data_IF_985113030124
#
_entry.id   IF_985113030124
#
_cell.length_a   1.000
_cell.length_b   1.000
_cell.length_c   1.000
_cell.angle_alpha   90.00
_cell.angle_beta   90.00
_cell.angle_gamma   90.00
#
_symmetry.space_group_name_H-M   'P 1'
#
loop_
_entity.id
_entity.type
_entity.pdbx_description
1 polymer ?
#
# COMPACT_ATOMS: atom_id res chain seq x y z
N UNK A 1 -27.15 1.43 7.19
CA UNK A 1 -25.88 2.60 6.71
C UNK A 1 -24.88 0.77 5.70
N UNK A 2 -25.12 1.66 4.82
CA UNK A 2 -24.06 0.74 3.35
C UNK A 2 -22.67 0.75 4.67
N UNK A 3 -22.29 -0.47 4.23
CA UNK A 3 -20.69 -0.75 4.14
C UNK A 3 -19.37 -0.12 3.06
N UNK A 4 -18.99 0.40 3.58
CA UNK A 4 -18.17 1.21 2.03
C UNK A 4 -16.58 0.93 2.37
N UNK A 5 -15.92 1.01 1.50
CA UNK A 5 -14.32 1.06 1.64
C UNK A 5 -13.99 1.68 0.75
N UNK A 6 -12.93 2.68 1.29
CA UNK A 6 -12.31 3.41 0.13
C UNK A 6 -10.20 2.87 0.40
N UNK A 7 -9.96 2.79 -0.78
CA UNK A 7 -8.49 2.74 -0.10
C UNK A 7 -7.72 3.02 -2.24
N UNK A 8 -6.62 3.21 -2.01
CA UNK A 8 -6.19 3.58 -3.36
C UNK A 8 -4.32 3.56 -3.21
N UNK A 9 -3.77 3.70 -4.00
CA UNK A 9 -2.54 3.93 -4.73
C UNK A 9 -1.79 5.55 -5.07
N UNK A 10 -1.12 5.81 -4.72
CA UNK A 10 -0.44 6.99 -5.80
C UNK A 10 0.29 6.02 -6.70
N UNK A 11 -0.09 6.98 -8.46
CA UNK A 11 0.59 6.57 -9.25
C UNK A 11 2.03 6.80 -9.69
N UNK A 12 3.05 6.63 -8.72
CA UNK A 12 4.40 6.95 -8.85
C UNK A 12 5.46 6.44 -9.33
N UNK A 13 5.02 5.13 -10.10
CA UNK A 13 5.55 4.15 -10.60
C UNK A 13 4.87 2.74 -10.24
N UNK A 14 5.41 1.36 -11.36
CA UNK A 14 5.21 0.42 -11.24
C UNK A 14 4.76 -0.12 -9.82
N UNK A 15 3.80 -1.24 -8.90
CA UNK A 15 3.77 -1.85 -8.55
C UNK A 15 4.52 -3.13 -7.98
N UNK A 16 5.16 -3.60 -6.77
CA UNK A 16 5.99 -4.17 -6.64
C UNK A 16 5.02 -5.75 -5.20
N UNK A 17 5.85 -6.37 -5.10
CA UNK A 17 5.68 -7.53 -4.27
C UNK A 17 5.24 -7.16 -3.27
N UNK A 18 5.91 -6.23 -2.63
CA UNK A 18 5.55 -5.21 -0.91
C UNK A 18 4.39 -4.78 -1.09
N UNK A 19 3.73 -4.54 -2.34
CA UNK A 19 2.40 -3.98 -2.49
C UNK A 19 1.27 -5.15 -2.43
N UNK A 20 1.64 -5.74 -2.76
CA UNK A 20 0.51 -6.97 -3.42
C UNK A 20 0.69 -7.42 -2.16
N UNK A 21 1.43 -8.08 -1.15
CA UNK A 21 1.56 -8.58 0.38
C UNK A 21 0.90 -7.61 1.30
N UNK A 22 1.78 -6.15 1.41
CA UNK A 22 1.09 -5.14 2.49
C UNK A 22 -0.07 -4.74 2.21
N UNK A 23 -1.51 -4.57 0.72
CA UNK A 23 -1.91 -4.06 0.38
C UNK A 23 -3.10 -4.83 -0.73
N UNK A 24 -2.62 -5.04 -1.61
CA UNK A 24 -3.26 -5.90 -2.32
C UNK A 24 -4.29 -6.95 -2.19
N UNK A 25 -3.26 -7.92 -1.69
CA UNK A 25 -4.46 -9.01 -1.17
C UNK A 25 -5.30 -8.72 -0.42
N UNK A 26 -4.77 -7.78 0.57
CA UNK A 26 -5.98 -7.87 1.39
C UNK A 26 -7.22 -7.12 1.19
N UNK A 27 -7.18 -5.94 0.03
CA UNK A 27 -7.98 -5.94 -1.21
C UNK A 27 -8.75 -6.78 -1.24
N UNK A 28 -8.57 -7.83 -2.21
CA UNK A 28 -8.71 -8.74 -2.85
C UNK A 28 -9.51 -9.79 -2.00
N UNK A 29 -9.32 -9.83 -0.57
CA UNK A 29 -9.73 -10.48 0.11
C UNK A 29 -11.16 -9.83 0.54
N UNK A 30 -11.33 -8.39 0.95
CA UNK A 30 -12.24 -7.60 1.37
C UNK A 30 -13.27 -7.48 0.15
N UNK A 31 -12.75 -7.34 -1.35
CA UNK A 31 -13.46 -7.26 -1.91
C UNK A 31 -14.81 -8.93 -2.44
N UNK A 32 -13.78 -9.80 -1.97
CA UNK A 32 -14.60 -11.12 -2.06
C UNK A 32 -15.34 -12.01 -0.49
N UNK A 33 -14.99 -10.71 0.47
CA UNK A 33 -15.86 -10.95 1.43
C UNK A 33 -16.98 -11.03 1.66
N UNK A 34 -17.85 -10.44 0.87
CA UNK A 34 -19.06 -9.78 1.07
C UNK A 34 -19.78 -9.28 2.30
N UNK A 35 -18.77 -8.73 3.18
CA UNK A 35 -19.11 -7.78 4.22
C UNK A 35 -19.58 -6.69 4.02
N UNK A 36 -18.68 -6.18 2.41
CA UNK A 36 -19.14 -4.82 2.17
C UNK A 36 -20.05 -4.67 0.93
N UNK A 37 -20.70 -3.33 1.39
CA UNK A 37 -21.87 -2.72 0.05
C UNK A 37 -20.78 -2.27 -1.19
N UNK A 38 -20.16 -1.86 -1.06
CA UNK A 38 -19.16 -1.34 -1.82
C UNK A 38 -17.78 -0.70 -1.27
N UNK A 39 -16.86 -1.28 -2.54
CA UNK A 39 -15.38 -1.39 -2.79
C UNK A 39 -15.26 -0.16 -3.37
N UNK A 40 -14.45 1.38 -3.48
CA UNK A 40 -13.69 1.84 -4.34
C UNK A 40 -12.74 1.69 -3.89
N UNK A 41 -11.56 2.26 -5.21
CA UNK A 41 -10.21 1.74 -5.62
C UNK A 41 -9.68 2.83 -6.14
N UNK A 42 -9.20 4.02 -5.47
CA UNK A 42 -9.05 4.97 -6.19
C UNK A 42 -7.36 4.80 -6.60
N UNK A 43 -6.91 5.34 -7.82
CA UNK A 43 -5.92 5.73 -8.52
C UNK A 43 -5.46 7.37 -7.99
N UNK A 44 -5.07 7.69 -7.18
CA UNK A 44 -4.90 8.89 -6.50
C UNK A 44 -3.49 9.97 -7.22
N UNK A 45 -3.76 9.94 -8.65
CA UNK A 45 -2.86 10.90 -9.24
C UNK A 45 -2.69 12.20 -9.04
N UNK A 46 -3.75 13.41 -8.52
CA UNK A 46 -3.75 14.04 -7.80
C UNK A 46 -2.72 14.46 -6.61
N UNK A 47 -3.32 13.24 -5.97
CA UNK A 47 -2.33 13.04 -4.74
C UNK A 47 -0.70 13.10 -5.23
N UNK A 48 -0.29 12.27 -6.01
CA UNK A 48 0.90 12.04 -6.86
C UNK A 48 1.62 13.06 -6.88
N UNK A 49 0.97 14.51 -7.51
CA UNK A 49 1.85 15.70 -7.55
C UNK A 49 1.84 16.03 -6.71
N UNK A 50 1.63 15.82 -5.42
CA UNK A 50 2.30 16.55 -4.00
C UNK A 50 3.48 16.92 -3.74
N UNK A 51 4.26 15.88 -4.77
CA UNK A 51 5.71 15.47 -4.22
C UNK A 51 6.22 15.21 -5.45
N UNK A 52 5.47 14.38 -7.16
CA UNK A 52 6.07 14.61 -8.49
C UNK A 52 5.32 15.67 -9.32
N UNK A 53 5.39 16.82 -8.84
CA UNK A 53 5.18 18.34 -9.29
C UNK A 53 5.97 18.56 -10.77
N UNK A 54 7.24 18.23 -10.69
CA UNK A 54 8.29 18.20 -11.54
C UNK A 54 8.49 17.53 -12.70
N UNK A 55 7.20 16.56 -12.27
CA UNK A 55 7.22 15.25 -13.74
C UNK A 55 6.13 14.81 -13.47
N UNK A 56 5.03 15.76 -14.20
CA UNK A 56 3.76 15.32 -14.57
C UNK A 56 3.84 14.11 -14.91
N UNK A 57 3.95 13.70 -16.55
CA UNK A 57 4.21 12.51 -17.15
C UNK A 57 4.99 11.63 -16.60
N UNK A 58 5.48 11.28 -15.51
CA UNK A 58 5.99 9.75 -15.03
C UNK A 58 3.90 9.39 -14.02
N UNK A 59 3.62 10.39 -13.63
CA UNK A 59 3.14 10.24 -12.80
C UNK A 59 1.60 9.74 -13.78
N UNK A 60 1.40 10.55 -15.15
CA UNK A 60 0.48 10.23 -16.15
C UNK A 60 0.63 8.78 -16.62
N UNK A 61 1.17 8.34 -17.31
CA UNK A 61 2.03 7.05 -17.59
C UNK A 61 1.53 5.82 -16.58
N UNK A 62 2.01 6.27 -14.66
CA UNK A 62 1.63 5.03 -14.12
C UNK A 62 0.34 4.96 -13.87
N UNK A 63 -0.92 5.83 -14.32
CA UNK A 63 -2.75 5.86 -13.84
C UNK A 63 -2.79 4.24 -14.70
N UNK A 64 -2.48 4.31 -15.77
CA UNK A 64 -2.80 2.65 -16.14
C UNK A 64 -2.08 1.70 -15.85
N UNK A 65 -0.69 1.95 -15.59
CA UNK A 65 0.18 0.75 -14.72
C UNK A 65 -1.05 -0.08 -14.02
N UNK A 66 -1.03 0.98 -12.89
CA UNK A 66 -1.18 1.51 -11.94
C UNK A 66 -2.86 0.27 -11.60
N UNK A 67 -3.82 0.64 -12.58
CA UNK A 67 -4.90 -0.23 -12.77
C UNK A 67 -4.71 -1.47 -13.09
N UNK A 68 -3.85 -1.72 -14.22
CA UNK A 68 -3.55 -3.35 -14.66
C UNK A 68 -3.18 -3.85 -13.77
N UNK A 69 -2.38 -3.26 -12.70
CA UNK A 69 -1.43 -3.81 -11.60
C UNK A 69 -2.79 -4.67 -10.59
N UNK A 70 -3.72 -3.86 -10.44
CA UNK A 70 -5.33 -3.52 -9.89
C UNK A 70 -5.82 -5.42 -9.98
N UNK A 71 -6.06 -5.18 -11.50
CA UNK A 71 -6.89 -6.50 -12.34
C UNK A 71 -6.08 -7.43 -12.10
N UNK A 72 -4.83 -7.08 -12.31
CA UNK A 72 -3.95 -8.82 -12.37
C UNK A 72 -3.81 -8.86 -10.99
N UNK A 73 -3.94 -7.97 -10.01
CA UNK A 73 -4.16 -8.80 -8.46
C UNK A 73 -4.95 -9.30 -8.14
N UNK A 74 -5.92 -9.31 -9.25
CA UNK A 74 -7.67 -9.93 -8.76
C UNK A 74 -8.60 -8.76 -8.46
N UNK A 75 -8.52 -7.81 -8.72
CA UNK A 75 -9.50 -6.91 -8.30
C UNK A 75 -10.54 -6.45 -9.68
N UNK A 76 -11.79 -7.55 -8.92
CA UNK A 76 -12.74 -7.46 -10.01
C UNK A 76 -13.56 -6.21 -10.37
N UNK A 77 -13.71 -5.58 -11.18
CA UNK A 77 -14.22 -4.27 -11.90
C UNK A 77 -16.22 -4.40 -11.79
N UNK A 78 -16.20 -5.81 -11.77
CA UNK A 78 -17.88 -5.88 -11.10
C UNK A 78 -18.49 -5.89 -10.01
N UNK A 79 -16.92 -6.09 -8.90
CA UNK A 79 -17.43 -6.16 -7.32
C UNK A 79 -16.85 -4.61 -7.06
N UNK A 80 -16.24 -4.21 -7.91
CA UNK A 80 -15.09 -3.00 -6.89
C UNK A 80 -15.23 -1.75 -8.01
N UNK A 81 -15.60 -0.94 -7.38
CA UNK A 81 -14.93 0.39 -8.58
C UNK A 81 -14.02 1.09 -8.73
N UNK A 82 -13.11 0.83 -9.52
CA UNK A 82 -12.22 1.75 -9.70
C UNK A 82 -12.07 2.93 -10.51
N UNK A 83 -11.77 4.00 -9.81
CA UNK A 83 -11.64 5.63 -10.18
C UNK A 83 -10.61 5.92 -9.89
N UNK A 84 -10.17 7.28 -11.20
CA UNK A 84 -9.18 8.21 -11.43
C UNK A 84 -9.49 9.45 -10.15
N UNK A 85 -8.66 9.92 -9.35
CA UNK A 85 -9.05 10.59 -8.50
C UNK A 85 -9.14 12.16 -9.50
N UNK A 86 -8.76 12.48 -9.76
CA UNK A 86 -8.65 13.91 -10.91
C UNK A 86 -10.07 13.72 -11.59
N UNK A 87 -10.51 12.42 -11.91
CA UNK A 87 -11.93 12.71 -12.74
C UNK A 87 -12.86 12.97 -11.63
N UNK A 88 -12.88 13.23 -10.40
CA UNK A 88 -13.82 13.64 -9.63
C UNK A 88 -13.62 14.79 -9.18
N UNK A 89 -13.93 15.85 -10.25
CA UNK A 89 -13.57 17.32 -9.31
C UNK A 89 -13.85 18.09 -8.12
N UNK A 90 -15.20 16.91 -7.34
CA UNK A 90 -15.90 16.96 -6.11
C UNK A 90 -14.58 17.54 -5.38
N UNK A 91 -13.67 15.97 -5.49
CA UNK A 91 -13.31 16.45 -4.37
C UNK A 91 -12.15 17.36 -3.65
N UNK A 92 -11.53 17.79 -4.79
CA UNK A 92 -10.70 19.19 -5.09
C UNK A 92 -11.79 20.48 -4.33
N UNK A 93 -12.82 20.49 -4.56
CA UNK A 93 -14.05 21.31 -4.39
C UNK A 93 -14.10 21.22 -2.55
N UNK A 94 -14.36 19.44 -2.58
CA UNK A 94 -14.11 19.38 -0.75
C UNK A 94 -13.16 19.97 0.10
N UNK A 95 -11.63 19.31 -0.74
CA UNK A 95 -10.82 19.86 0.25
C UNK A 95 -10.77 21.15 0.44
N UNK A 96 -11.34 21.93 -0.62
CA UNK A 96 -11.47 23.28 -0.02
C UNK A 96 -11.97 24.12 0.98
N UNK A 97 -13.32 23.66 1.09
CA UNK A 97 -14.02 23.81 1.84
C UNK A 97 -13.65 22.96 3.67
N UNK A 98 -12.70 21.63 3.72
CA UNK A 98 -12.19 21.32 4.45
C UNK A 98 -10.62 22.35 4.99
N UNK A 99 -10.60 22.95 4.17
CA UNK A 99 -9.37 24.24 4.46
C UNK A 99 -9.34 24.92 5.48
N UNK A 100 -10.97 25.49 5.05
CA UNK A 100 -11.61 26.67 6.23
C UNK A 100 -11.78 25.48 7.43
N UNK A 101 -11.90 24.58 7.90
CA UNK A 101 -11.95 24.30 9.27
C UNK A 101 -10.60 23.70 9.72
N UNK A 102 -9.65 23.47 8.95
CA UNK A 102 -8.29 23.06 9.67
C UNK A 102 -7.46 23.94 9.58
N UNK A 103 -6.23 24.48 10.46
CA UNK A 103 -5.55 25.14 11.00
C UNK A 103 -3.83 24.67 10.46
N UNK A 104 -3.12 25.88 9.76
CA UNK A 104 -1.82 25.53 9.95
C UNK A 104 -0.85 24.43 10.72
N UNK A 105 -1.10 25.10 12.15
CA UNK A 105 -0.81 24.43 13.16
C UNK A 105 -1.40 23.27 13.71
N UNK A 106 -2.51 22.83 13.42
CA UNK A 106 -2.55 21.35 13.34
C UNK A 106 -2.39 20.47 12.50
N UNK A 107 -2.35 20.45 11.01
CA UNK A 107 -1.34 19.68 10.02
C UNK A 107 -0.26 19.60 10.09
N UNK A 108 0.64 21.06 10.57
CA UNK A 108 2.07 20.91 11.29
C UNK A 108 2.28 19.86 12.27
N UNK A 109 1.70 19.47 12.76
CA UNK A 109 1.42 18.32 14.55
C UNK A 109 1.33 17.33 14.19
N UNK A 110 0.69 17.09 12.69
CA UNK A 110 0.50 15.26 12.12
C UNK A 110 1.89 14.70 12.38
N UNK A 111 1.81 14.13 12.99
CA UNK A 111 3.42 13.00 13.25
C UNK A 111 3.73 12.65 11.94
N UNK A 112 2.81 12.16 11.07
CA UNK A 112 3.34 11.51 9.40
C UNK A 112 3.41 12.60 8.69
N UNK A 113 3.11 13.91 8.57
CA UNK A 113 3.30 14.73 7.74
C UNK A 113 4.39 15.26 8.02
N UNK A 114 4.92 15.52 9.52
CA UNK A 114 6.54 15.27 10.39
C UNK A 114 7.53 14.94 9.88
N UNK A 115 7.03 13.35 9.91
CA UNK A 115 8.30 12.68 9.46
C UNK A 115 8.31 12.61 8.26
N UNK A 116 7.13 12.89 7.19
CA UNK A 116 7.49 13.11 5.62
C UNK A 116 8.49 14.18 5.44
N UNK A 117 7.82 15.15 5.79
CA UNK A 117 8.50 16.66 5.41
C UNK A 117 10.38 16.26 5.88
N UNK A 118 10.77 15.93 6.55
CA UNK A 118 11.88 15.18 7.36
C UNK A 118 12.79 14.47 6.61
N UNK A 119 12.02 13.54 5.87
CA UNK A 119 12.22 12.25 4.88
C UNK A 119 12.42 13.09 3.19
N UNK A 120 12.10 13.26 3.02
CA UNK A 120 11.73 14.27 1.63
C UNK A 120 12.38 15.46 2.04
N UNK A 121 13.37 15.90 2.70
CA UNK A 121 14.25 17.03 2.35
C UNK A 121 13.15 18.11 2.46
N UNK A 122 12.30 18.58 2.63
CA UNK A 122 10.96 19.70 2.87
C UNK A 122 11.50 20.85 3.28
N UNK A 123 12.03 20.81 4.40
CA UNK A 123 12.02 21.40 5.70
C UNK A 123 12.43 23.09 5.80
N UNK A 124 13.34 23.46 4.39
CA UNK A 124 13.58 24.54 3.81
C UNK A 124 12.37 25.11 3.06
N UNK A 125 11.85 24.43 2.21
CA UNK A 125 10.48 25.09 1.92
C UNK A 125 9.60 23.79 1.27
N UNK A 126 8.37 23.90 2.22
CA UNK A 126 6.95 22.74 1.71
C UNK A 126 6.41 23.15 1.09
N UNK A 127 6.23 22.53 -0.27
CA UNK A 127 5.34 22.79 -1.23
C UNK A 127 3.72 22.63 -0.48
N UNK A 128 3.39 23.44 -0.74
CA UNK A 128 1.77 23.77 -0.52
C UNK A 128 1.00 22.31 -0.25
N UNK A 129 0.81 22.36 -1.90
CA UNK A 129 -0.20 20.71 -1.85
C UNK A 129 0.50 19.92 -1.18
N UNK A 130 1.70 19.24 -1.21
CA UNK A 130 2.22 18.39 0.09
C UNK A 130 1.55 18.73 1.47
N UNK A 131 1.68 20.16 1.72
CA UNK A 131 1.65 20.56 3.22
C UNK A 131 -0.24 20.20 3.80
N UNK A 132 -0.99 20.32 2.33
CA UNK A 132 -2.64 20.21 2.65
C UNK A 132 -2.81 18.83 2.41
N UNK A 133 -2.07 17.69 1.66
CA UNK A 133 -2.99 16.56 1.29
C UNK A 133 -3.27 16.04 2.86
N UNK A 134 -3.35 16.16 3.83
CA UNK A 134 -3.46 15.57 5.33
C UNK A 134 -5.86 15.56 4.71
N UNK A 135 -5.49 17.00 4.68
CA UNK A 135 -7.18 17.54 4.28
C UNK A 135 -7.79 16.81 3.06
N UNK A 136 -7.29 16.57 1.87
CA UNK A 136 -7.21 16.53 0.54
C UNK A 136 -7.86 15.02 0.94
N UNK A 137 -6.72 14.27 1.36
CA UNK A 137 -7.31 12.64 1.72
C UNK A 137 -8.67 12.58 2.72
N UNK A 138 -9.07 13.51 3.43
CA UNK A 138 -10.22 13.16 4.51
C UNK A 138 -11.23 13.61 2.95
N UNK A 139 -11.29 14.59 2.28
CA UNK A 139 -11.96 14.73 1.46
C UNK A 139 -12.12 13.46 0.49
N UNK A 140 -11.30 13.01 0.03
CA UNK A 140 -11.33 11.35 -0.73
C UNK A 140 -11.96 10.36 0.29
N UNK A 141 -12.25 10.19 1.25
CA UNK A 141 -12.58 9.49 2.16
C UNK A 141 -13.78 10.04 2.27
N UNK A 142 -14.39 11.04 2.60
CA UNK A 142 -15.39 11.17 2.96
C UNK A 142 -16.61 11.36 1.92
N UNK A 143 -16.14 12.11 0.94
CA UNK A 143 -17.09 11.92 0.04
C UNK A 143 -17.35 10.57 -0.78
N UNK A 144 -16.93 9.77 -0.72
CA UNK A 144 -17.57 8.47 -1.02
C UNK A 144 -18.51 8.03 0.15
N UNK A 145 -18.60 8.52 1.64
CA UNK A 145 -19.13 8.07 2.87
C UNK A 145 -18.60 6.72 3.53
N UNK A 146 -17.11 6.74 2.82
CA UNK A 146 -16.48 5.05 3.26
C UNK A 146 -16.40 5.26 4.78
N UNK A 147 -16.86 3.95 5.42
CA UNK A 147 -17.43 3.53 6.59
C UNK A 147 -15.99 3.25 7.26
N UNK A 148 -15.50 2.10 6.34
CA UNK A 148 -13.93 1.73 6.66
C UNK A 148 -13.15 2.07 5.46
N UNK A 149 -11.75 2.09 6.46
CA UNK A 149 -10.44 2.85 5.50
C UNK A 149 -9.59 1.72 5.64
N UNK A 150 -8.93 0.87 4.67
CA UNK A 150 -7.72 -0.56 4.81
C UNK A 150 -6.14 0.56 5.32
N UNK A 151 -5.50 0.65 5.96
CA UNK A 151 -4.81 1.19 6.12
C UNK A 151 -3.40 0.58 7.48
N UNK A 152 -1.95 1.03 7.28
CA UNK A 152 -1.35 0.99 8.14
C UNK A 152 -1.26 1.75 9.26
N UNK A 153 -0.49 1.10 10.11
CA UNK A 153 0.12 2.18 11.09
C UNK A 153 0.36 3.63 11.17
N UNK A 154 1.06 3.61 9.95
CA UNK A 154 1.53 5.09 9.54
C UNK A 154 0.47 6.14 9.18
N UNK A 155 -0.58 5.40 8.66
CA UNK A 155 -1.80 6.50 8.16
C UNK A 155 -3.07 6.80 9.17
N UNK A 156 -2.40 6.32 10.77
CA UNK A 156 -3.50 6.18 11.79
C UNK A 156 -3.65 7.93 12.14
N UNK A 157 -2.22 8.94 12.26
CA UNK A 157 -2.86 9.87 12.37
C UNK A 157 -3.45 10.92 10.99
N UNK A 158 -3.19 10.25 9.61
CA UNK A 158 -3.94 10.64 8.98
C UNK A 158 -5.83 10.43 9.36
N UNK A 159 -6.11 9.03 9.76
CA UNK A 159 -7.13 9.04 9.73
C UNK A 159 -8.23 10.02 11.08
N UNK A 160 -7.01 9.55 11.68
CA UNK A 160 -7.51 10.78 13.09
C UNK A 160 -8.16 11.98 13.04
N UNK A 161 -7.06 12.64 11.88
CA UNK A 161 -7.06 14.36 11.24
C UNK A 161 -8.80 14.54 10.34
N UNK A 162 -9.20 13.30 10.25
CA UNK A 162 -10.36 13.08 8.67
C UNK A 162 -11.26 13.13 10.22
N UNK A 163 -11.06 12.37 10.90
CA UNK A 163 -12.37 12.08 11.95
C UNK A 163 -12.70 13.16 12.42
N UNK A 164 -11.32 14.48 12.76
CA UNK A 164 -11.18 15.90 13.61
C UNK A 164 -12.77 16.79 12.64
N UNK A 165 -12.21 16.43 11.29
CA UNK A 165 -12.61 17.51 10.30
C UNK A 165 -14.02 16.81 10.23
N UNK A 166 -14.79 16.04 10.00
CA UNK A 166 -15.91 15.09 10.01
C UNK A 166 -16.90 15.69 11.32
N UNK A 167 -16.37 15.40 12.30
CA UNK A 167 -16.90 16.52 13.76
C UNK A 167 -17.21 17.42 13.65
N UNK A 168 -16.00 18.07 13.23
CA UNK A 168 -16.12 19.75 12.83
C UNK A 168 -17.13 20.58 11.59
N UNK A 169 -16.83 19.35 10.33
CA UNK A 169 -18.20 20.00 9.71
C UNK A 169 -19.40 20.04 10.13
N UNK A 170 -19.58 18.26 10.80
CA UNK A 170 -21.29 18.35 11.26
C UNK A 170 -21.70 19.46 12.21
N UNK A 171 -20.61 19.67 13.21
CA UNK A 171 -21.35 20.45 14.15
C UNK A 171 -21.45 21.70 13.46
N UNK A 172 -20.24 22.53 12.47
CA UNK A 172 -20.22 23.63 12.28
C UNK A 172 -21.93 24.15 11.36
N UNK A 173 -21.82 23.08 10.53
CA UNK A 173 -23.19 23.43 9.65
C UNK A 173 -24.27 22.75 10.25
N UNK A 174 -24.67 22.15 11.57
CA UNK A 174 -25.28 21.54 11.74
C UNK A 174 -26.29 20.46 11.31
N UNK A 175 -25.15 19.31 10.81
CA UNK A 175 -25.65 18.64 10.02
C UNK A 175 -24.74 17.37 10.49
N UNK A 176 -25.50 15.74 10.04
CA UNK A 176 -24.81 14.51 9.77
C UNK A 176 -24.40 14.01 8.72
N UNK A 177 -23.95 14.84 7.70
CA UNK A 177 -24.43 14.43 6.12
C UNK A 177 -22.94 13.71 6.18
N UNK A 178 -21.95 14.03 6.75
CA UNK A 178 -20.28 13.34 6.79
C UNK A 178 -20.66 12.16 7.62
N UNK A 179 -20.08 11.03 7.20
CA UNK A 179 -19.86 9.86 7.93
C UNK A 179 -18.59 9.96 8.69
N UNK A 180 -18.22 9.44 9.89
CA UNK A 180 -17.42 9.35 10.46
C UNK A 180 -16.72 7.96 10.00
N UNK A 181 -15.24 7.88 9.30
CA UNK A 181 -14.92 6.41 9.15
C UNK A 181 -14.39 5.32 9.82
N UNK A 182 -14.21 4.81 10.27
CA UNK A 182 -13.46 3.74 10.93
C UNK A 182 -11.95 3.16 10.27
N UNK A 183 -11.30 2.50 10.91
CA UNK A 183 -9.67 2.12 10.79
C UNK A 183 -9.99 0.56 10.74
N UNK A 184 -9.50 -0.04 9.45
CA UNK A 184 -9.28 -1.18 9.57
C UNK A 184 -7.73 -1.73 9.24
N UNK A 185 -7.29 -2.01 10.49
CA UNK A 185 -5.84 -2.67 10.40
C UNK A 185 -5.89 -3.55 10.32
N UNK A 186 -4.78 -4.11 8.80
CA UNK A 186 -4.13 -5.21 8.23
C UNK A 186 -4.20 -6.45 10.32
N UNK A 187 -4.57 -7.50 9.45
CA UNK A 187 -4.45 -8.85 10.60
C UNK A 187 -2.42 -8.66 10.63
N UNK A 188 -2.32 -9.22 11.65
CA UNK A 188 -1.01 -9.22 11.69
C UNK A 188 0.53 -10.49 10.91
N UNK A 189 -0.51 -11.23 10.55
CA UNK A 189 0.19 -11.65 9.19
C UNK A 189 0.32 -11.04 8.11
N UNK A 190 -0.76 -10.09 7.36
CA UNK A 190 -0.62 -9.42 6.37
C UNK A 190 0.35 -8.37 6.22
N UNK A 191 0.94 -7.91 7.38
CA UNK A 191 2.12 -6.78 7.66
C UNK A 191 3.35 -7.68 7.57
N UNK A 192 3.63 -8.39 7.42
CA UNK A 192 5.34 -8.65 6.98
C UNK A 192 5.35 -8.06 5.76
N UNK A 193 6.33 -7.28 6.12
CA UNK A 193 7.27 -6.06 5.12
C UNK A 193 8.04 -7.16 4.33
N UNK A 194 8.20 -7.37 2.91
CA UNK A 194 9.03 -8.01 2.36
C UNK A 194 10.07 -7.29 2.14
N UNK A 195 11.29 -7.96 2.32
CA UNK A 195 12.70 -7.51 1.92
C UNK A 195 12.70 -6.96 0.40
N UNK A 196 13.75 -6.10 0.03
CA UNK A 196 14.68 -6.34 -1.11
C UNK A 196 15.16 -7.57 -1.50
N UNK A 197 15.35 -7.76 -2.92
CA UNK A 197 15.79 -8.74 -3.25
C UNK A 197 17.36 -8.72 -2.65
N UNK A 198 18.05 -7.55 -2.30
CA UNK A 198 19.28 -7.68 -1.39
C UNK A 198 19.53 -8.32 0.08
N UNK A 199 18.58 -8.50 0.40
CA UNK A 199 17.95 -8.83 2.03
C UNK A 199 18.46 -7.67 3.37
N UNK A 200 18.92 -6.20 2.26
CA UNK A 200 18.92 -5.56 3.49
C UNK A 200 18.40 -4.31 4.12
N UNK A 201 17.31 -3.89 2.75
CA UNK A 201 16.05 -2.57 3.34
C UNK A 201 14.75 -3.46 2.64
N UNK A 202 13.97 -2.90 3.39
CA UNK A 202 12.35 -2.91 2.35
C UNK A 202 12.57 -2.43 1.04
N UNK A 203 11.64 -3.14 0.60
CA UNK A 203 11.48 -3.29 -1.04
C UNK A 203 11.58 -1.97 -1.57
N UNK A 204 12.03 -1.47 -2.42
CA UNK A 204 11.81 0.18 -2.81
C UNK A 204 12.20 0.04 -3.83
N UNK A 205 11.22 1.24 -4.82
CA UNK A 205 11.98 1.63 -5.97
C UNK A 205 13.01 1.79 -6.30
N UNK A 206 13.22 3.14 -5.43
CA UNK A 206 14.76 4.30 -5.75
C UNK A 206 15.77 3.21 -5.39
N UNK A 207 15.81 1.89 -4.02
CA UNK A 207 16.89 1.35 -4.65
C UNK A 207 16.95 0.00 -5.40
N UNK A 208 16.01 0.06 -5.99
CA UNK A 208 16.17 -1.08 -7.44
C UNK A 208 16.31 -2.58 -6.89
N UNK A 209 15.82 -2.61 -5.81
CA UNK A 209 15.93 -3.84 -5.08
C UNK A 209 14.32 -4.83 -5.44
N UNK A 210 13.50 -4.54 -6.20
CA UNK A 210 12.66 -4.94 -6.45
C UNK A 210 12.27 -5.73 -7.51
N UNK A 211 11.06 -6.76 -6.92
CA UNK A 211 10.17 -7.45 -7.95
C UNK A 211 8.85 -6.71 -8.29
N UNK A 212 8.91 -6.42 -9.58
CA UNK A 212 7.86 -5.60 -9.88
C UNK A 212 5.98 -6.75 -10.87
N UNK A 213 5.04 -5.98 -10.22
CA UNK A 213 3.84 -7.16 -10.86
C UNK A 213 3.54 -7.33 -12.33
N UNK A 214 4.45 -5.84 -13.02
CA UNK A 214 4.61 -5.97 -14.52
C UNK A 214 6.24 -6.69 -15.04
N UNK A 215 6.95 -6.98 -14.14
CA UNK A 215 7.95 -8.16 -14.52
C UNK A 215 7.86 -9.14 -15.51
N UNK A 216 8.36 -8.82 -16.58
CA UNK A 216 8.32 -10.47 -17.53
C UNK A 216 8.75 -11.69 -16.62
N UNK A 217 8.58 -12.90 -16.86
CA UNK A 217 9.19 -14.27 -16.26
C UNK A 217 10.52 -14.63 -16.62
N UNK A 218 11.56 -14.14 -17.22
CA UNK A 218 12.81 -13.44 -17.32
C UNK A 218 13.11 -12.81 -16.27
N UNK A 219 12.82 -11.54 -16.14
CA UNK A 219 13.38 -10.41 -15.68
C UNK A 219 13.14 -11.17 -13.91
N UNK A 220 11.84 -11.68 -13.82
CA UNK A 220 11.54 -12.44 -12.38
C UNK A 220 12.47 -13.59 -11.81
N UNK A 221 12.75 -14.32 -13.11
CA UNK A 221 13.84 -15.35 -12.63
C UNK A 221 14.84 -14.92 -12.23
N UNK A 222 15.45 -13.43 -13.18
CA UNK A 222 17.17 -13.88 -13.11
C UNK A 222 16.96 -12.75 -11.49
N UNK A 223 15.67 -11.64 -11.26
CA UNK A 223 15.83 -11.49 -10.05
C UNK A 223 15.97 -12.51 -8.71
N UNK A 224 14.91 -13.12 -8.81
CA UNK A 224 15.10 -14.38 -7.69
C UNK A 224 16.42 -15.49 -7.62
N UNK A 225 17.29 -15.60 -8.91
CA UNK A 225 18.71 -16.17 -9.05
C UNK A 225 19.72 -15.15 -8.42
N UNK A 226 19.60 -14.02 -8.08
CA UNK A 226 20.18 -12.89 -7.59
C UNK A 226 20.00 -12.35 -6.08
N UNK A 227 18.33 -13.06 -5.45
CA UNK A 227 18.77 -12.56 -4.14
C UNK A 227 19.53 -13.01 -3.67
N UNK A 228 19.85 -11.83 -1.60
CA UNK A 228 20.45 -12.26 -1.31
C UNK A 228 20.13 -13.74 -0.46
N UNK A 229 20.85 -14.88 -0.08
CA UNK A 229 20.77 -15.97 0.65
C UNK A 229 22.30 -16.14 2.04
N UNK A 230 22.03 -17.36 2.42
CA UNK A 230 23.44 -17.26 3.10
C UNK A 230 24.69 -17.58 2.80
N UNK A 231 25.26 -16.34 2.90
CA UNK A 231 26.95 -16.24 2.08
C UNK A 231 27.37 -17.36 3.02
N UNK A 232 27.19 -18.20 4.17
CA UNK A 232 28.06 -19.43 4.71
C UNK A 232 27.83 -20.61 4.00
N UNK A 233 26.73 -20.83 3.49
CA UNK A 233 25.91 -22.05 2.97
C UNK A 233 26.91 -22.07 1.75
N UNK A 234 28.09 -22.54 1.17
CA UNK A 234 28.66 -23.04 0.53
C UNK A 234 28.59 -24.14 -0.37
N UNK A 235 28.65 -25.33 0.25
CA UNK A 235 27.87 -26.72 -0.22
C UNK A 235 26.76 -27.39 0.40
N UNK A 236 26.33 -28.14 -0.33
CA UNK A 236 25.07 -28.76 -0.18
C UNK A 236 25.12 -29.62 0.87
N UNK A 237 25.92 -29.82 1.72
CA UNK A 237 26.37 -30.55 2.85
C UNK A 237 26.18 -29.32 4.44
N UNK A 238 26.44 -27.91 3.98
CA UNK A 238 26.74 -26.93 5.05
C UNK A 238 25.12 -26.61 5.74
N UNK A 239 25.45 -26.51 6.89
CA UNK A 239 24.29 -26.40 7.56
C UNK A 239 23.83 -24.74 7.36
N UNK A 240 22.74 -24.58 7.06
CA UNK A 240 22.28 -23.50 6.53
C UNK A 240 21.25 -22.60 7.35
N UNK A 241 21.57 -21.01 7.57
CA UNK A 241 20.55 -20.49 8.14
C UNK A 241 19.02 -19.72 7.68
N UNK A 242 18.25 -20.29 8.00
CA UNK A 242 17.18 -19.52 7.39
C UNK A 242 16.53 -18.45 7.96
N UNK A 243 17.07 -18.29 9.08
CA UNK A 243 16.60 -16.70 9.47
C UNK A 243 17.51 -15.14 8.75
N UNK A 244 16.53 -14.80 8.20
CA UNK A 244 17.42 -13.39 7.96
C UNK A 244 17.31 -13.81 6.34
N UNK A 245 17.49 -14.76 5.94
CA UNK A 245 17.32 -15.45 4.29
C UNK A 245 16.24 -15.09 3.52
N UNK A 246 16.67 -14.23 2.53
CA UNK A 246 15.92 -13.45 2.11
C UNK A 246 14.81 -15.00 0.90
N UNK A 247 15.38 -15.65 0.32
CA UNK A 247 14.38 -16.51 -0.02
C UNK A 247 13.32 -17.19 0.73
N UNK A 248 13.63 -17.64 1.84
CA UNK A 248 12.64 -18.23 2.82
C UNK A 248 11.76 -17.15 3.52
N UNK A 249 11.91 -15.83 3.14
CA UNK A 249 11.02 -14.89 3.43
C UNK A 249 10.03 -14.55 2.69
N UNK A 250 10.62 -14.68 1.40
CA UNK A 250 9.49 -14.79 -0.01
C UNK A 250 8.86 -16.31 -0.12
N UNK A 251 9.22 -17.26 0.48
CA UNK A 251 9.13 -18.63 0.39
C UNK A 251 7.89 -18.53 1.76
N UNK A 252 7.93 -18.15 2.69
CA UNK A 252 7.20 -17.74 3.62
C UNK A 252 5.74 -16.61 3.06
N UNK A 253 5.65 -15.83 2.66
CA UNK A 253 5.07 -14.83 2.06
C UNK A 253 4.14 -15.82 0.60
N UNK A 254 4.70 -16.39 0.00
CA UNK A 254 4.18 -16.69 -1.56
C UNK A 254 3.95 -18.49 -1.41
N UNK A 255 4.50 -19.19 -0.75
CA UNK A 255 4.61 -20.68 -0.99
C UNK A 255 3.54 -21.31 -0.16
N UNK A 256 2.55 -22.09 -0.76
CA UNK A 256 1.83 -22.61 -0.24
C UNK A 256 1.77 -24.34 -0.56
N UNK A 257 1.40 -25.47 0.69
CA UNK A 257 1.83 -26.56 0.57
C UNK A 257 1.12 -27.16 -0.24
N UNK A 258 0.02 -26.81 -1.16
CA UNK A 258 -0.29 -27.42 -2.02
C UNK A 258 1.06 -27.42 -3.49
N UNK A 259 1.78 -26.44 -3.31
CA UNK A 259 2.78 -26.25 -4.22
C UNK A 259 4.17 -27.46 -4.17
N UNK A 260 4.13 -27.77 -2.90
CA UNK A 260 5.14 -29.30 -2.74
C UNK A 260 4.69 -30.63 -3.14
N UNK A 261 3.61 -30.59 -3.23
CA UNK A 261 3.00 -32.16 -4.53
C UNK A 261 3.75 -31.95 -5.76
N UNK A 262 3.40 -30.71 -6.74
CA UNK A 262 4.26 -30.30 -7.37
C UNK A 262 5.83 -30.23 -7.89
N UNK A 263 5.96 -29.82 -7.10
CA UNK A 263 7.61 -28.58 -7.54
C UNK A 263 8.49 -29.54 -6.78
N UNK A 264 8.38 -30.13 -5.16
CA UNK A 264 9.09 -30.62 -4.03
C UNK A 264 8.43 -31.64 -3.17
N UNK A 265 8.26 -33.34 -4.69
CA UNK A 265 7.61 -34.35 -3.76
C UNK A 265 8.44 -34.90 -2.34
N UNK A 266 9.35 -34.28 -2.37
CA UNK A 266 10.16 -34.93 -1.19
C UNK A 266 9.77 -34.05 0.18
N UNK A 267 9.35 -33.19 0.42
CA UNK A 267 8.82 -32.15 1.54
C UNK A 267 7.66 -32.62 1.16
N UNK A 268 6.41 -32.13 2.20
CA UNK A 268 5.02 -31.66 2.95
C UNK A 268 4.90 -30.29 2.60
N UNK A 269 5.54 -29.74 3.56
CA UNK A 269 5.65 -28.47 3.62
C UNK A 269 6.91 -27.61 3.65
N UNK A 270 6.82 -26.34 3.78
CA UNK A 270 7.60 -25.18 3.68
C UNK A 270 8.61 -25.40 5.30
N UNK A 271 8.35 -26.33 6.28
CA UNK A 271 8.66 -26.41 7.43
C UNK A 271 9.95 -27.14 7.41
N UNK A 272 9.64 -28.74 6.86
CA UNK A 272 10.41 -29.52 6.31
C UNK A 272 11.80 -29.07 5.78
N UNK A 273 11.46 -28.12 4.59
CA UNK A 273 12.81 -27.46 3.91
C UNK A 273 13.35 -27.07 4.75
N UNK A 274 13.15 -25.96 5.69
CA UNK A 274 13.58 -24.91 6.39
C UNK A 274 14.68 -26.24 7.11
N UNK A 275 13.98 -26.81 7.75
CA UNK A 275 14.61 -28.32 8.82
C UNK A 275 15.47 -28.76 8.28
N UNK A 276 15.58 -29.02 6.71
CA UNK A 276 16.57 -30.09 5.95
C UNK A 276 17.61 -28.59 5.84
N UNK A 277 16.94 -27.64 4.98
CA UNK A 277 18.64 -26.68 5.21
C UNK A 277 18.98 -26.26 5.99
N UNK A 278 18.33 -26.60 7.40
CA UNK A 278 19.17 -26.07 8.64
C UNK A 278 20.35 -27.08 9.09
N UNK A 279 20.03 -28.21 8.51
CA UNK A 279 21.13 -29.36 8.95
C UNK A 279 21.73 -29.98 7.98
N UNK A 280 22.05 -29.09 6.45
CA UNK A 280 23.34 -29.48 5.75
C UNK A 280 22.80 -30.93 4.81
#
# INVERSE_FOLDING_TARGET
>A
MDKIILTGDRPTGRLHLGHYVGSLKRRVELQNSGEFDKVYIMVADAQALTDNADNPEKVRQNIIQVALDYLACGIDPEKSTIFIQSMVPELTELSFYYMNLVTVSRVQRNPTVKSEIKMRNFEASIPVGFFCYPISQAADITAFRATEVPVGEDQLPMLEQCKEIVHKFNTVYNTDTLVMPDILLPSNDACRRLPGIDGKAKMSKSLGNCIYLSDTEEDVKKKVMSMYTDPNHLKVSDPGQVEGNTVFTYLDAFCKDEYFAEFWPDYKNLDEVKEHYSRG
#
